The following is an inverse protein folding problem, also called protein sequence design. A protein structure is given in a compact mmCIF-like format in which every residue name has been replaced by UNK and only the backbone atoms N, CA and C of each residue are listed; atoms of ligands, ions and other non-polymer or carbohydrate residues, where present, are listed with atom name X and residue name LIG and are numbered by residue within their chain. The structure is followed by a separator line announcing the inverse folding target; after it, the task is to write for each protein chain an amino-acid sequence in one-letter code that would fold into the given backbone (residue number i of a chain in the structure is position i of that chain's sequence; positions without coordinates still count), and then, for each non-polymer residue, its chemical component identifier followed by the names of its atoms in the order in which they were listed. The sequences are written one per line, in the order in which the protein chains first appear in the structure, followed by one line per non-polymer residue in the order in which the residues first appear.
data_IF_726949306552
#
_entry.id   IF_726949306552
#
_cell.length_a   1.000
_cell.length_b   1.000
_cell.length_c   1.000
_cell.angle_alpha   90.00
_cell.angle_beta   90.00
_cell.angle_gamma   90.00
#
_symmetry.space_group_name_H-M   'P 1'
#
loop_
_entity.id
_entity.type
_entity.pdbx_description
1 polymer ?
#
# COMPACT_ATOMS: atom_id res chain seq x y z
N UNK A 1 13.60 -20.30 15.23
CA UNK A 1 12.32 -19.55 15.21
C UNK A 1 11.11 -19.97 16.52
N UNK A 2 11.02 -18.81 17.43
CA UNK A 2 10.04 -19.31 18.62
C UNK A 2 8.81 -19.80 18.45
N UNK A 3 7.98 -20.62 18.83
CA UNK A 3 6.39 -21.10 17.73
C UNK A 3 5.49 -20.48 18.71
N UNK A 4 5.91 -19.14 19.35
CA UNK A 4 4.86 -18.50 20.28
C UNK A 4 4.53 -17.45 19.53
N UNK A 5 5.64 -16.97 18.75
CA UNK A 5 5.73 -15.34 18.14
C UNK A 5 4.89 -15.24 16.97
N UNK A 6 3.79 -15.82 16.60
CA UNK A 6 3.32 -15.22 15.27
C UNK A 6 3.01 -13.62 15.37
N UNK A 7 4.00 -13.26 14.18
CA UNK A 7 3.69 -11.33 14.20
C UNK A 7 2.38 -11.29 13.77
N UNK A 8 1.84 -12.20 13.04
CA UNK A 8 0.60 -11.71 12.66
C UNK A 8 -0.47 -12.61 13.76
N UNK A 9 -1.03 -11.89 14.84
CA UNK A 9 -1.93 -12.71 15.05
C UNK A 9 -3.43 -12.73 15.14
N UNK A 10 -3.78 -13.99 14.34
CA UNK A 10 -5.37 -14.41 13.80
C UNK A 10 -6.24 -13.98 15.10
N UNK A 11 -6.29 -12.84 15.25
CA UNK A 11 -8.05 -12.30 15.50
C UNK A 11 -7.50 -10.73 15.41
N UNK A 12 -8.42 -9.86 14.66
CA UNK A 12 -8.44 -8.20 14.57
C UNK A 12 -8.54 -8.24 16.25
N UNK A 13 -7.55 -7.88 16.78
CA UNK A 13 -7.28 -7.34 18.19
C UNK A 13 -6.35 -6.38 18.15
N UNK A 14 -6.87 -5.48 18.59
CA UNK A 14 -5.99 -4.01 19.10
C UNK A 14 -5.33 -4.43 19.91
N UNK A 15 -4.02 -3.93 19.57
CA UNK A 15 -2.38 -4.52 20.60
C UNK A 15 -2.94 -3.07 21.84
N UNK A 16 -2.77 -3.58 22.68
CA UNK A 16 -2.93 -2.62 23.97
C UNK A 16 -1.49 -2.10 24.25
N UNK A 17 -1.46 -0.74 24.59
CA UNK A 17 -0.05 -0.05 25.21
C UNK A 17 1.14 -1.10 26.33
N UNK A 18 -0.16 -1.65 26.65
CA UNK A 18 0.62 -2.43 27.53
C UNK A 18 1.07 -3.45 26.89
N UNK A 19 0.82 -4.14 25.67
CA UNK A 19 1.65 -5.25 24.94
C UNK A 19 2.34 -4.37 23.70
N UNK A 20 2.72 -2.95 23.47
CA UNK A 20 3.24 -2.68 22.87
C UNK A 20 4.83 -2.35 23.25
N UNK A 21 4.85 -1.74 25.06
CA UNK A 21 5.38 -2.10 26.06
C UNK A 21 6.53 -2.90 26.41
N UNK A 22 6.08 -4.43 25.65
CA UNK A 22 6.60 -5.41 26.13
C UNK A 22 7.97 -5.25 24.68
N UNK A 23 7.67 -4.72 23.62
CA UNK A 23 8.30 -4.78 22.13
C UNK A 23 9.81 -4.22 23.03
N UNK A 24 11.08 -5.38 22.68
CA UNK A 24 12.58 -4.65 22.77
C UNK A 24 13.09 -3.53 21.93
N UNK A 25 12.47 -3.21 20.78
CA UNK A 25 12.60 -2.37 19.76
C UNK A 25 11.33 -1.12 20.00
N UNK A 26 12.08 0.14 20.45
CA UNK A 26 11.16 1.55 20.24
C UNK A 26 10.49 2.06 19.10
N UNK A 27 11.58 1.64 17.91
CA UNK A 27 11.18 2.00 16.78
C UNK A 27 10.00 0.77 16.07
N UNK A 28 9.54 -0.25 16.71
CA UNK A 28 8.72 -1.39 16.17
C UNK A 28 7.55 -0.99 17.30
N UNK A 29 7.37 -0.12 18.57
CA UNK A 29 6.80 0.35 19.36
C UNK A 29 5.71 1.17 18.54
N UNK A 30 6.58 2.15 17.88
CA UNK A 30 6.20 3.20 16.59
C UNK A 30 5.16 3.02 15.89
N UNK A 31 6.07 2.09 14.65
CA UNK A 31 5.17 1.40 13.72
C UNK A 31 4.40 0.40 13.98
N UNK A 32 3.88 0.04 15.30
CA UNK A 32 2.84 -0.73 15.33
C UNK A 32 1.52 0.01 16.04
N UNK A 33 1.88 1.32 16.89
CA UNK A 33 0.97 2.65 17.08
C UNK A 33 0.60 3.08 15.82
N UNK A 34 0.85 3.31 14.42
CA UNK A 34 0.64 3.66 13.19
C UNK A 34 -0.24 2.76 12.70
N UNK A 35 0.31 1.30 13.08
CA UNK A 35 -0.55 0.11 12.36
C UNK A 35 -1.84 0.26 12.82
N UNK A 36 -1.85 0.07 14.34
CA UNK A 36 -2.78 -0.12 15.27
C UNK A 36 -3.80 1.06 14.61
N UNK A 37 -3.63 2.32 14.80
CA UNK A 37 -4.73 3.59 14.85
C UNK A 37 -4.95 3.46 12.64
N UNK A 38 -4.17 2.93 11.86
CA UNK A 38 -4.74 2.68 11.13
C UNK A 38 -6.04 1.31 11.10
N UNK A 39 -5.73 0.28 11.58
CA UNK A 39 -6.76 -0.49 11.56
C UNK A 39 -8.16 -0.15 12.39
N UNK A 40 -8.08 0.68 13.35
CA UNK A 40 -8.86 1.35 14.10
C UNK A 40 -9.73 2.11 13.22
N UNK A 41 -9.29 2.85 12.11
CA UNK A 41 -9.98 3.80 11.01
C UNK A 41 -10.50 2.96 10.23
N UNK A 42 -10.04 1.63 9.63
CA UNK A 42 -10.64 0.47 8.80
C UNK A 42 -11.75 -0.22 9.32
N UNK A 43 -11.48 -0.38 10.82
CA UNK A 43 -13.08 -0.74 11.70
C UNK A 43 -14.30 0.15 11.58
N UNK A 44 -13.28 1.22 12.40
CA UNK A 44 -14.57 2.32 12.22
C UNK A 44 -15.44 2.61 10.94
N UNK A 45 -14.75 2.62 9.73
CA UNK A 45 -15.64 2.72 8.20
C UNK A 45 -16.44 1.18 8.02
N UNK A 46 -17.90 1.66 7.27
CA UNK A 46 -18.33 0.63 6.51
C UNK A 46 -18.31 0.24 5.48
N UNK A 47 -17.11 0.59 5.07
CA UNK A 47 -16.40 0.16 3.94
C UNK A 47 -14.67 0.48 3.62
N UNK A 48 -14.03 0.04 3.17
CA UNK A 48 -12.46 0.68 2.77
C UNK A 48 -12.75 1.76 1.48
N UNK A 49 -13.85 1.91 0.98
CA UNK A 49 -13.84 3.15 0.05
C UNK A 49 -13.92 4.38 0.93
N UNK A 50 -15.04 3.85 1.83
CA UNK A 50 -15.76 5.14 3.08
C UNK A 50 -14.46 5.47 3.73
N UNK A 51 -13.54 4.26 4.45
CA UNK A 51 -12.42 4.94 5.03
C UNK A 51 -11.36 6.06 3.99
N UNK A 52 -11.57 5.30 2.90
CA UNK A 52 -10.38 6.17 1.81
C UNK A 52 -10.31 7.09 1.29
N UNK A 53 -11.93 7.64 1.02
CA UNK A 53 -12.76 8.69 0.73
C UNK A 53 -12.51 9.81 2.28
N UNK A 54 -12.71 9.42 3.34
CA UNK A 54 -12.33 9.80 4.53
C UNK A 54 -11.49 10.34 4.89
N UNK A 55 -10.50 10.05 4.68
CA UNK A 55 -9.21 10.23 4.70
C UNK A 55 -8.61 11.46 3.90
N UNK A 56 -9.37 11.70 2.61
CA UNK A 56 -8.73 12.95 2.24
C UNK A 56 -9.55 14.19 2.14
N UNK A 57 -10.98 13.57 2.81
CA UNK A 57 -12.34 14.74 3.10
C UNK A 57 -12.43 15.15 4.47
N UNK A 58 -10.88 14.77 5.31
CA UNK A 58 -10.82 15.08 6.91
C UNK A 58 -9.49 15.99 6.59
N UNK A 59 -8.41 16.21 5.59
CA UNK A 59 -7.30 16.87 5.74
C UNK A 59 -6.10 16.17 6.02
N UNK A 60 -6.72 15.16 6.73
CA UNK A 60 -5.89 14.39 8.32
C UNK A 60 -4.96 13.69 7.67
N UNK A 61 -4.05 14.01 6.69
CA UNK A 61 -2.80 12.64 6.08
C UNK A 61 -1.60 12.17 6.79
N UNK A 62 -2.03 11.58 8.01
CA UNK A 62 -1.61 11.43 9.15
C UNK A 62 -1.09 10.11 8.64
N UNK A 63 -1.82 8.57 7.97
CA UNK A 63 -1.20 7.72 7.67
C UNK A 63 -0.17 7.75 6.44
N UNK A 64 0.85 7.42 6.79
CA UNK A 64 2.14 6.52 5.50
C UNK A 64 1.25 6.09 4.39
N UNK A 65 2.09 6.83 3.36
CA UNK A 65 1.80 6.19 1.78
C UNK A 65 1.46 5.36 1.44
N UNK A 66 2.32 4.17 1.99
CA UNK A 66 2.50 2.91 2.15
C UNK A 66 0.66 2.00 2.19
N UNK A 67 -0.03 2.71 3.42
CA UNK A 67 -1.10 2.23 3.55
C UNK A 67 -2.29 3.15 2.60
N UNK A 68 -1.99 4.22 2.51
CA UNK A 68 -2.86 4.71 1.13
C UNK A 68 -2.79 3.62 -0.54
N UNK A 69 -1.68 3.48 -0.90
CA UNK A 69 -1.57 2.80 -1.61
C UNK A 69 -2.72 1.41 -1.48
N UNK A 70 -1.75 0.70 -0.50
CA UNK A 70 -2.89 -0.42 -0.49
C UNK A 70 -4.45 -0.37 -0.10
N UNK A 71 -4.99 0.78 -0.28
CA UNK A 71 -6.18 0.83 0.31
C UNK A 71 -6.57 1.53 -1.48
N UNK A 72 -5.91 1.78 -2.20
CA UNK A 72 -6.32 2.36 -3.44
C UNK A 72 -6.29 1.22 -4.40
N UNK A 73 -5.41 0.17 -4.23
CA UNK A 73 -5.22 -1.39 -4.95
C UNK A 73 -6.28 -1.91 -4.55
N UNK A 74 -6.95 -2.02 -2.98
CA UNK A 74 -7.73 -2.81 -2.82
C UNK A 74 -8.95 -2.26 -3.32
N UNK A 75 -9.70 -0.89 -3.12
CA UNK A 75 -10.50 -0.30 -4.09
C UNK A 75 -10.66 -1.00 -5.35
N UNK A 76 -9.69 -0.66 -6.66
CA UNK A 76 -9.35 -0.70 -7.48
C UNK A 76 -9.55 -2.59 -7.93
N UNK A 77 -9.11 -3.51 -7.19
CA UNK A 77 -9.41 -4.96 -7.19
C UNK A 77 -10.81 -5.00 -7.47
N UNK A 78 -11.57 -4.42 -5.93
CA UNK A 78 -12.98 -4.86 -5.67
C UNK A 78 -13.62 -4.60 -7.19
N UNK A 79 -13.20 -3.35 -8.06
CA UNK A 79 -13.84 -2.69 -9.11
C UNK A 79 -13.82 -3.43 -10.25
N UNK A 80 -12.55 -3.94 -10.70
CA UNK A 80 -11.89 -4.81 -11.59
C UNK A 80 -12.35 -6.22 -11.49
N UNK A 81 -12.63 -6.73 -10.64
CA UNK A 81 -12.91 -8.17 -10.25
C UNK A 81 -14.40 -8.59 -10.83
N UNK A 82 -14.97 -7.17 -10.75
CA UNK A 82 -16.43 -7.35 -11.45
C UNK A 82 -16.19 -7.73 -12.85
N UNK A 83 -15.38 -7.52 -13.66
CA UNK A 83 -15.13 -7.57 -15.20
C UNK A 83 -14.23 -8.46 -15.94
N UNK A 84 -14.22 -8.93 -16.87
CA UNK A 84 -13.75 -10.09 -17.32
C UNK A 84 -12.76 -9.11 -18.38
N UNK A 85 -12.62 -7.71 -18.31
CA UNK A 85 -11.91 -7.14 -19.40
C UNK A 85 -10.29 -7.29 -18.98
N UNK A 86 -9.60 -7.68 -19.97
CA UNK A 86 -8.09 -7.63 -19.81
C UNK A 86 -7.82 -5.97 -19.81
N UNK A 87 -8.49 -5.51 -20.26
CA UNK A 87 -7.35 -4.03 -20.58
C UNK A 87 -7.89 -2.99 -19.37
N UNK A 88 -9.07 -2.93 -19.00
CA UNK A 88 -9.74 -2.46 -17.69
C UNK A 88 -8.76 -3.11 -16.53
N UNK A 89 -8.64 -4.23 -16.45
CA UNK A 89 -7.07 -4.72 -15.11
C UNK A 89 -5.71 -4.19 -15.76
N UNK A 90 -5.81 -4.03 -16.75
CA UNK A 90 -4.37 -3.07 -17.04
C UNK A 90 -4.28 -1.95 -17.04
N UNK A 91 -5.48 -0.91 -17.40
CA UNK A 91 -5.64 0.48 -17.23
C UNK A 91 -5.84 0.62 -15.39
N UNK A 92 -5.84 -0.20 -14.66
CA UNK A 92 -6.12 0.04 -13.42
C UNK A 92 -4.75 -0.39 -12.42
N UNK A 93 -4.24 -0.77 -13.01
CA UNK A 93 -2.54 -0.51 -12.53
C UNK A 93 -1.66 0.97 -12.54
N UNK A 94 -2.36 1.95 -13.40
CA UNK A 94 -2.16 3.24 -13.67
C UNK A 94 -2.04 3.70 -12.55
N UNK A 95 -3.30 3.16 -11.59
CA UNK A 95 -3.83 4.25 -10.32
C UNK A 95 -2.97 3.99 -9.09
N UNK A 96 -2.17 2.42 -9.76
CA UNK A 96 -2.07 2.21 -7.99
C UNK A 96 -0.31 1.90 -7.87
N UNK A 97 0.49 1.59 -9.24
CA UNK A 97 1.73 1.80 -9.91
C UNK A 97 2.51 2.97 -9.74
N UNK A 98 3.38 3.79 -8.85
CA UNK A 98 4.24 5.03 -9.27
C UNK A 98 4.49 4.97 -10.72
N UNK A 99 3.97 6.13 -11.12
CA UNK A 99 4.65 6.62 -12.50
C UNK A 99 5.46 7.58 -12.54
N UNK A 100 6.64 7.39 -13.46
CA UNK A 100 7.10 8.40 -13.23
C UNK A 100 7.09 9.27 -14.68
N UNK A 101 7.55 10.51 -14.27
CA UNK A 101 7.14 12.03 -15.38
C UNK A 101 8.51 12.33 -16.32
N UNK A 102 8.90 12.19 -17.46
CA UNK A 102 9.68 12.13 -18.59
C UNK A 102 9.61 13.84 -18.63
N UNK A 103 11.22 14.00 -19.17
CA UNK A 103 11.62 15.47 -19.69
C UNK A 103 10.77 16.77 -20.34
N UNK A 104 11.10 17.94 -20.00
CA UNK A 104 9.74 19.04 -20.38
C UNK A 104 9.10 19.19 -21.08
N UNK A 105 9.84 18.95 -22.55
CA UNK A 105 8.99 19.08 -24.02
C UNK A 105 7.71 17.68 -24.09
N UNK A 106 8.01 17.27 -23.34
CA UNK A 106 6.39 16.38 -23.25
C UNK A 106 6.38 15.32 -22.32
N UNK A 107 4.96 15.46 -21.71
CA UNK A 107 4.85 14.84 -20.21
C UNK A 107 4.01 13.73 -20.75
N UNK A 108 5.48 12.64 -20.42
CA UNK A 108 4.70 11.04 -20.46
C UNK A 108 4.82 10.58 -19.37
N UNK A 109 4.17 9.65 -19.03
CA UNK A 109 4.19 8.77 -17.76
C UNK A 109 4.63 7.73 -18.15
N UNK A 110 5.48 6.90 -17.83
CA UNK A 110 5.98 5.47 -17.57
C UNK A 110 5.82 5.12 -16.31
N UNK A 111 5.71 4.02 -16.44
CA UNK A 111 5.67 2.94 -14.76
C UNK A 111 7.26 3.08 -14.34
N UNK A 112 7.41 3.68 -13.25
CA UNK A 112 8.51 3.74 -12.72
C UNK A 112 9.30 2.50 -12.65
N UNK A 113 8.89 0.98 -12.27
CA UNK A 113 9.74 0.27 -12.00
C UNK A 113 10.22 -0.41 -13.47
N UNK A 114 9.47 -0.46 -15.11
CA UNK A 114 9.94 -0.23 -16.04
C UNK A 114 10.97 0.34 -16.17
N UNK A 115 10.54 1.87 -16.27
CA UNK A 115 11.53 2.52 -16.42
C UNK A 115 13.09 2.42 -15.47
N UNK A 116 13.11 2.11 -14.58
CA UNK A 116 14.39 1.73 -13.42
C UNK A 116 14.58 0.30 -14.33
N UNK A 117 14.12 -0.60 -14.12
CA UNK A 117 14.82 -1.77 -15.33
C UNK A 117 15.57 -1.73 -16.88
N UNK A 118 14.41 -1.04 -17.14
CA UNK A 118 15.56 -0.12 -18.66
C UNK A 118 16.68 0.55 -18.48
N UNK A 119 16.67 1.41 -17.75
CA UNK A 119 17.26 1.81 -17.53
C UNK A 119 18.88 1.26 -16.99
N UNK A 120 18.46 0.57 -16.20
CA UNK A 120 19.95 -0.36 -15.88
C UNK A 120 20.11 -1.14 -16.79
N UNK A 121 19.29 -2.05 -17.77
CA UNK A 121 19.55 -3.35 -18.34
C UNK A 121 19.50 -2.42 -19.67
N UNK A 122 19.56 -1.83 -20.55
CA UNK A 122 19.63 -0.86 -21.87
C UNK A 122 18.72 -1.54 -22.13
N UNK A 123 17.44 -2.45 -21.81
CA UNK A 123 16.51 -2.92 -22.17
C UNK A 123 16.71 -4.30 -22.85
N UNK A 124 17.72 -4.85 -22.03
CA UNK A 124 18.53 -6.00 -22.44
C UNK A 124 17.63 -7.54 -22.08
N UNK A 125 17.34 -6.81 -20.48
CA UNK A 125 16.80 -7.99 -19.51
C UNK A 125 17.71 -8.54 -18.76
N UNK A 126 17.48 -9.51 -17.55
CA UNK A 126 18.74 -10.16 -17.13
C UNK A 126 19.16 -11.42 -17.85
N UNK A 127 20.56 -11.34 -18.36
CA UNK A 127 21.01 -12.43 -19.53
C UNK A 127 21.87 -13.35 -18.58
N UNK A 128 21.82 -13.50 -17.38
CA UNK A 128 22.26 -14.24 -16.14
C UNK A 128 21.50 -15.13 -15.73
N UNK A 129 21.57 -16.38 -16.37
CA UNK A 129 21.23 -17.75 -15.47
C UNK A 129 22.26 -18.09 -15.03
#
# INVERSE_FOLDING_TARGET
MCPSCSPLGGSGKAISDAELWKFANPEAQDNYRVLSGFCDKLLAAVSIEVCFLGIFRTGNLSLPHVFLDAMAWTVLLAIVSRSNDPFLARASELLFREQMPTLPEAFFLAEAEIVSRLATTGGMGSLEN
#
